data_IF_205941543256
#
_entry.id   IF_205941543256
#
_cell.length_a   1.000
_cell.length_b   1.000
_cell.length_c   1.000
_cell.angle_alpha   90.00
_cell.angle_beta   90.00
_cell.angle_gamma   90.00
#
_symmetry.space_group_name_H-M   'P 1'
#
loop_
_entity.id
_entity.type
_entity.pdbx_description
1 polymer ?
#
# COMPACT_ATOMS: atom_id res chain seq x y z
N UNK A 1 17.87 -0.65 -8.50
CA UNK A 1 17.05 -1.24 -7.34
C UNK A 1 17.19 -0.16 -6.07
N UNK A 2 15.70 -0.08 -5.80
CA UNK A 2 15.23 1.54 -5.24
C UNK A 2 14.74 0.89 -3.91
N UNK A 3 14.50 1.93 -3.40
CA UNK A 3 13.45 1.68 -1.86
C UNK A 3 12.23 2.58 -1.92
N UNK A 4 11.26 1.83 -1.50
CA UNK A 4 10.20 3.04 -1.47
C UNK A 4 9.75 2.74 -0.18
N UNK A 5 8.89 3.95 0.22
CA UNK A 5 8.52 3.83 2.05
C UNK A 5 6.88 3.83 1.56
N UNK A 6 6.40 2.90 1.81
CA UNK A 6 4.29 2.54 1.52
C UNK A 6 3.57 2.63 2.62
N UNK A 7 3.23 3.69 2.32
CA UNK A 7 2.53 3.93 4.02
C UNK A 7 0.96 3.64 3.46
N UNK A 8 0.65 2.56 4.67
CA UNK A 8 -0.68 2.17 4.92
C UNK A 8 -1.05 2.19 6.30
N UNK A 9 -2.20 1.39 6.80
CA UNK A 9 -2.76 1.48 8.06
C UNK A 9 -3.18 0.16 8.18
N UNK A 10 -3.78 -0.29 9.23
CA UNK A 10 -3.69 -1.39 9.78
C UNK A 10 -4.58 -2.62 9.17
N UNK A 11 -5.91 -1.99 8.65
CA UNK A 11 -6.80 -2.54 7.87
C UNK A 11 -6.19 -3.19 6.73
N UNK A 12 -5.62 -2.54 5.60
CA UNK A 12 -5.05 -2.38 4.55
C UNK A 12 -3.84 -3.59 4.38
N UNK A 13 -3.00 -3.19 5.44
CA UNK A 13 -1.96 -4.17 6.01
C UNK A 13 -2.39 -5.87 5.69
N UNK A 14 -3.40 -6.13 6.49
CA UNK A 14 -3.87 -7.32 6.39
C UNK A 14 -4.38 -7.62 4.67
N UNK A 15 -4.61 -7.04 3.90
CA UNK A 15 -4.83 -7.20 2.32
C UNK A 15 -3.62 -7.45 2.20
N UNK A 16 -2.56 -6.45 1.95
CA UNK A 16 -1.26 -6.28 1.44
C UNK A 16 -0.52 -7.82 2.19
N UNK A 17 -0.82 -7.90 3.03
CA UNK A 17 0.32 -9.70 3.50
C UNK A 17 -0.57 -10.72 2.82
N UNK A 18 -1.96 -10.74 2.48
CA UNK A 18 -3.27 -11.88 1.98
C UNK A 18 -2.46 -11.69 0.75
N UNK A 19 -2.79 -10.77 0.24
CA UNK A 19 -2.94 -10.70 -1.51
C UNK A 19 -1.11 -10.57 -1.98
N UNK A 20 -0.44 -10.33 -1.42
CA UNK A 20 1.37 -9.58 -2.35
C UNK A 20 0.95 -8.61 -2.78
N UNK A 21 -0.20 -7.83 -2.91
CA UNK A 21 -0.51 -6.33 -3.63
C UNK A 21 0.11 -4.90 -2.96
N UNK A 22 0.09 -4.32 -3.32
CA UNK A 22 0.32 -2.80 -3.30
C UNK A 22 -0.23 -1.83 -3.99
N UNK A 23 -1.48 -1.14 -3.38
CA UNK A 23 -1.81 -0.12 -4.64
C UNK A 23 -1.79 0.80 -3.90
N UNK A 24 -2.10 1.96 -4.94
CA UNK A 24 -2.12 3.68 -4.90
C UNK A 24 -3.42 4.27 -5.75
N UNK A 25 -4.21 5.39 -5.39
CA UNK A 25 -5.15 5.92 -6.12
C UNK A 25 -3.91 6.57 -7.28
N UNK A 26 -4.49 7.36 -7.96
CA UNK A 26 -4.28 8.03 -8.93
C UNK A 26 -3.77 9.11 -9.29
N UNK A 27 -3.95 9.62 -8.17
CA UNK A 27 -2.63 11.39 -7.36
C UNK A 27 -1.35 10.58 -7.03
N UNK A 28 -1.11 9.23 -6.89
CA UNK A 28 0.25 8.68 -7.49
C UNK A 28 0.79 8.63 -8.36
N UNK A 29 0.22 7.87 -9.46
CA UNK A 29 0.31 7.35 -10.58
C UNK A 29 2.01 7.69 -10.82
N UNK A 30 2.21 9.18 -10.56
CA UNK A 30 4.01 9.58 -11.19
C UNK A 30 4.62 9.17 -10.39
N UNK A 31 4.39 8.61 -8.80
CA UNK A 31 5.47 7.97 -8.17
C UNK A 31 5.67 6.35 -8.10
N UNK A 32 4.33 6.14 -8.50
CA UNK A 32 4.34 4.22 -8.53
C UNK A 32 4.86 3.61 -10.16
N UNK A 33 4.35 4.87 -11.16
CA UNK A 33 5.43 4.09 -11.79
C UNK A 33 6.64 4.32 -12.36
N UNK A 34 7.70 4.64 -11.65
CA UNK A 34 8.49 4.78 -11.43
C UNK A 34 9.47 3.58 -10.33
N UNK A 35 8.52 2.28 -9.66
CA UNK A 35 8.49 1.06 -8.93
C UNK A 35 8.94 0.31 -10.52
N UNK A 36 10.03 -0.03 -10.27
CA UNK A 36 10.77 -1.14 -11.06
C UNK A 36 10.37 -2.46 -10.38
N UNK A 37 10.66 -3.67 -10.98
CA UNK A 37 10.89 -5.09 -10.41
C UNK A 37 12.11 -5.81 -9.54
N UNK A 38 11.77 -5.88 -8.82
CA UNK A 38 13.64 -5.54 -8.02
C UNK A 38 13.65 -5.07 -6.72
N UNK A 39 13.06 -3.60 -7.03
CA UNK A 39 12.55 -2.77 -6.11
C UNK A 39 12.36 -3.37 -4.87
N UNK A 40 12.32 -2.90 -3.82
CA UNK A 40 12.03 -2.86 -2.32
C UNK A 40 10.91 -2.23 -1.74
N UNK A 41 10.44 -2.73 -1.06
CA UNK A 41 8.87 -1.87 -0.60
C UNK A 41 8.97 -2.31 1.18
N UNK A 42 8.81 -1.20 1.70
CA UNK A 42 9.24 -0.84 3.29
C UNK A 42 7.86 -0.65 3.66
N UNK A 43 7.39 -1.74 4.33
CA UNK A 43 5.55 -1.21 4.62
C UNK A 43 5.75 -0.62 5.94
N UNK A 44 5.06 0.79 5.88
CA UNK A 44 5.01 1.37 7.26
C UNK A 44 3.52 1.90 7.56
N UNK A 45 3.08 1.44 8.60
CA UNK A 45 2.15 1.59 9.49
C UNK A 45 1.65 2.75 10.10
N UNK A 46 1.22 3.62 9.50
CA UNK A 46 0.63 5.09 10.23
C UNK A 46 0.05 5.05 11.46
N UNK A 47 0.30 6.09 12.40
CA UNK A 47 -0.12 5.68 13.74
C UNK A 47 -1.68 5.96 13.41
N UNK A 48 -2.27 5.10 14.43
CA UNK A 48 -3.64 4.87 14.52
C UNK A 48 -4.28 5.01 15.95
N UNK A 49 -5.82 5.78 15.87
CA UNK A 49 -5.71 5.89 17.38
C UNK A 49 -7.32 4.91 17.25
N UNK A 50 -7.59 4.35 18.13
CA UNK A 50 -8.88 3.66 18.21
C UNK A 50 -8.82 3.56 19.88
N UNK A 51 -10.41 4.53 19.71
CA UNK A 51 -10.81 4.76 20.93
C UNK A 51 -9.74 5.52 22.06
N UNK A 52 -9.41 4.53 23.38
CA UNK A 52 -8.25 5.08 24.33
C UNK A 52 -6.98 4.12 23.82
N UNK A 53 -6.62 3.02 22.94
CA UNK A 53 -5.88 2.29 22.32
C UNK A 53 -5.00 3.37 21.14
N UNK A 54 -3.68 3.27 21.23
CA UNK A 54 -2.91 4.44 20.43
C UNK A 54 -2.06 3.20 19.58
N UNK A 55 -2.42 3.10 18.71
CA UNK A 55 -1.10 1.92 17.90
C UNK A 55 0.18 3.01 17.15
N UNK A 56 1.20 2.98 17.57
CA UNK A 56 2.49 3.34 17.11
C UNK A 56 2.65 3.44 16.15
N UNK A 57 3.14 4.22 15.26
CA UNK A 57 3.70 3.91 13.85
C UNK A 57 4.84 2.51 13.76
N UNK A 58 5.03 2.15 12.91
CA UNK A 58 5.98 1.14 12.46
C UNK A 58 6.04 0.28 11.47
N UNK A 59 7.14 0.21 10.57
CA UNK A 59 7.83 -0.68 9.71
C UNK A 59 7.16 -2.35 9.84
N UNK A 60 6.45 -2.82 9.17
CA UNK A 60 5.98 -4.10 9.64
C UNK A 60 6.74 -5.48 8.39
N UNK A 61 7.06 -4.83 7.80
CA UNK A 61 7.96 -5.54 5.99
C UNK A 61 8.52 -5.21 5.59
N UNK A 62 9.17 -6.00 4.63
CA UNK A 62 9.83 -5.62 3.34
C UNK A 62 9.33 -6.38 2.74
N UNK A 63 8.97 -6.08 1.17
CA UNK A 63 8.84 -6.70 0.15
C UNK A 63 9.60 -6.22 -0.92
N UNK A 64 9.83 -7.43 -2.24
CA UNK A 64 10.43 -6.58 -3.37
C UNK A 64 9.03 -6.50 -4.54
N UNK A 65 9.18 -5.38 -5.18
CA UNK A 65 8.83 -5.64 -6.68
C UNK A 65 8.37 -6.94 -7.37
N UNK A 66 7.48 -7.75 -8.17
CA UNK A 66 7.83 -8.60 -8.45
C UNK A 66 6.67 -8.54 -9.65
N UNK A 67 6.23 -6.96 -10.02
CA UNK A 67 5.66 -7.13 -11.26
C UNK A 67 5.96 -5.13 -11.27
N UNK A 68 5.75 -5.12 -13.02
CA UNK A 68 5.86 -3.48 -13.17
C UNK A 68 4.12 -3.19 -12.75
N UNK A 69 4.08 -2.02 -13.28
CA UNK A 69 2.16 -1.35 -13.00
C UNK A 69 1.40 -1.66 -13.46
N UNK A 70 0.39 -1.96 -13.17
CA UNK A 70 -0.85 -2.47 -14.00
C UNK A 70 -2.00 -1.67 -12.93
N UNK A 71 -3.53 -2.24 -14.09
CA UNK A 71 -4.21 -1.12 -13.36
C UNK A 71 -5.51 -2.69 -13.16
N UNK A 72 -6.14 -2.60 -11.96
CA UNK A 72 -7.08 -3.59 -11.56
C UNK A 72 -7.95 -2.72 -10.34
N UNK A 73 -9.01 -2.21 -10.49
CA UNK A 73 -9.90 -1.67 -9.69
C UNK A 73 -11.09 -2.44 -8.97
N UNK A 74 -10.69 -3.81 -8.80
CA UNK A 74 -11.13 -4.63 -7.67
C UNK A 74 -11.20 -4.18 -6.55
N UNK A 75 -12.38 -4.51 -5.39
CA UNK A 75 -12.51 -3.52 -3.91
C UNK A 75 -11.59 -4.72 -3.30
N UNK A 76 -10.28 -4.95 -3.06
CA UNK A 76 -9.72 -5.75 -1.86
C UNK A 76 -9.20 -4.76 -1.11
N UNK A 77 -8.96 -3.72 -1.02
CA UNK A 77 -8.63 -2.59 -0.27
C UNK A 77 -9.42 -2.22 0.34
N UNK A 78 -9.87 -1.86 1.44
CA UNK A 78 -10.53 -0.68 2.28
C UNK A 78 -10.21 0.62 2.64
N UNK A 79 -10.80 1.32 2.07
CA UNK A 79 -11.08 2.66 1.76
C UNK A 79 -11.12 3.59 3.19
N UNK A 80 -10.23 5.06 3.43
CA UNK A 80 -10.23 4.94 4.67
C UNK A 80 -10.78 6.18 4.32
N UNK A 81 -12.11 7.30 5.58
CA UNK A 81 -12.67 7.93 5.82
C UNK A 81 -12.37 9.17 5.03
N UNK A 82 -12.96 9.55 4.51
CA UNK A 82 -12.78 10.76 3.63
C UNK A 82 -11.22 10.78 2.09
N UNK A 83 -11.85 8.94 1.92
CA UNK A 83 -11.57 9.13 0.67
C UNK A 83 -12.57 8.79 -0.96
N UNK A 84 -13.59 8.63 -0.10
CA UNK A 84 -14.56 8.17 -1.50
C UNK A 84 -15.12 6.41 -1.60
N UNK A 85 -15.12 6.53 -2.44
CA UNK A 85 -15.08 5.39 -3.54
C UNK A 85 -13.82 4.82 -3.62
N UNK A 86 -12.69 5.49 -3.42
CA UNK A 86 -11.25 4.85 -3.94
C UNK A 86 -10.94 3.05 -4.04
N UNK A 87 -10.33 2.55 -4.97
CA UNK A 87 -10.15 1.30 -4.96
C UNK A 87 -8.83 1.11 -5.20
N UNK A 88 -7.86 1.97 -5.46
CA UNK A 88 -6.71 2.25 -5.17
C UNK A 88 -6.20 1.50 -6.40
N UNK A 89 -6.30 1.58 -7.78
CA UNK A 89 -5.92 1.13 -9.13
C UNK A 89 -5.34 0.44 -9.34
N UNK A 90 -4.13 1.90 -9.22
CA UNK A 90 -2.89 1.46 -9.62
C UNK A 90 -1.70 0.26 -8.49
N UNK A 91 -1.58 -0.93 -9.40
CA UNK A 91 -0.92 -2.14 -8.27
C UNK A 91 0.24 -2.30 -9.34
N UNK A 92 0.98 -3.27 -8.05
CA UNK A 92 1.89 -4.27 -8.17
C UNK A 92 2.20 -5.20 -7.45
N UNK A 93 2.50 -6.63 -8.01
CA UNK A 93 2.37 -7.75 -6.92
C UNK A 93 4.07 -7.27 -6.15
N UNK A 94 3.51 -7.96 -5.20
CA UNK A 94 4.58 -8.22 -4.04
C UNK A 94 5.20 -9.33 -3.91
#
# INVERSE_FOLDING_TARGET
>A
MAYWLCITNEENWKVIREKNIWGVPERHENTIRRVKPGDKLLIYLKQERDKDVIKEPRIVAVYEAASEVFRDSSRIFKTPKGMGSETFPLRIKL
#
